data_IF_023817765603
#
_entry.id   IF_023817765603
#
_cell.length_a   1.000
_cell.length_b   1.000
_cell.length_c   1.000
_cell.angle_alpha   90.00
_cell.angle_beta   90.00
_cell.angle_gamma   90.00
#
_symmetry.space_group_name_H-M   'P 1'
#
loop_
_entity.id
_entity.type
_entity.pdbx_description
1 polymer ?
#
# COMPACT_ATOMS: atom_id res chain seq x y z
N UNK A 1 -10.52 -30.01 -80.64
CA UNK A 1 -9.51 -28.99 -79.88
C UNK A 1 -10.28 -29.17 -78.94
N UNK A 2 -10.55 -30.07 -77.91
CA UNK A 2 -10.74 -29.95 -76.45
C UNK A 2 -10.26 -29.41 -75.57
N UNK A 3 -10.02 -28.15 -74.86
CA UNK A 3 -9.43 -27.19 -73.78
C UNK A 3 -9.06 -28.17 -72.43
N UNK A 4 -8.18 -28.48 -72.06
CA UNK A 4 -8.00 -29.35 -70.73
C UNK A 4 -7.39 -27.97 -70.05
N UNK A 5 -8.20 -27.70 -68.87
CA UNK A 5 -8.17 -26.89 -67.41
C UNK A 5 -8.46 -27.66 -66.29
N UNK A 6 -7.61 -27.62 -65.51
CA UNK A 6 -7.33 -28.67 -63.98
C UNK A 6 -8.78 -28.35 -63.14
N UNK A 7 -9.20 -29.25 -62.50
CA UNK A 7 -10.11 -29.18 -61.04
C UNK A 7 -9.64 -28.51 -60.11
N UNK A 8 -10.19 -27.39 -59.71
CA UNK A 8 -9.70 -26.80 -58.62
C UNK A 8 -10.59 -26.94 -57.12
N UNK A 9 -9.25 -27.97 -57.15
CA UNK A 9 -9.55 -28.58 -55.25
C UNK A 9 -9.06 -27.46 -54.82
N UNK A 10 -10.07 -27.36 -53.61
CA UNK A 10 -10.42 -26.57 -52.48
C UNK A 10 -9.37 -27.33 -51.36
N UNK A 11 -8.25 -27.02 -51.05
CA UNK A 11 -7.13 -27.66 -50.17
C UNK A 11 -8.49 -27.38 -48.63
N UNK A 12 -9.26 -27.96 -48.50
CA UNK A 12 -9.66 -27.99 -46.76
C UNK A 12 -8.29 -27.91 -45.91
N UNK A 13 -8.16 -26.97 -45.25
CA UNK A 13 -7.12 -26.82 -44.06
C UNK A 13 -7.36 -27.89 -43.08
N UNK A 14 -6.93 -29.07 -42.86
CA UNK A 14 -7.63 -29.26 -41.72
C UNK A 14 -6.95 -29.13 -40.64
N UNK A 15 -7.66 -28.73 -39.30
CA UNK A 15 -7.26 -28.08 -38.34
C UNK A 15 -6.93 -29.13 -37.68
N UNK A 16 -5.68 -29.24 -37.38
CA UNK A 16 -4.26 -29.88 -36.46
C UNK A 16 -4.56 -29.82 -35.00
N UNK A 17 -5.67 -30.79 -34.86
CA UNK A 17 -5.83 -30.92 -33.46
C UNK A 17 -4.58 -31.62 -32.28
N UNK A 18 -3.78 -31.07 -31.69
CA UNK A 18 -2.77 -30.94 -30.66
C UNK A 18 -2.94 -32.38 -30.44
N UNK A 19 -1.96 -33.52 -30.35
CA UNK A 19 -1.84 -34.87 -29.44
C UNK A 19 -2.19 -34.31 -27.59
N UNK A 20 -3.06 -35.31 -27.47
CA UNK A 20 -3.10 -35.42 -26.28
C UNK A 20 -2.09 -36.56 -25.33
N UNK A 21 -1.43 -35.79 -24.73
CA UNK A 21 -0.02 -36.23 -23.97
C UNK A 21 -0.57 -37.42 -22.46
N UNK A 22 -1.30 -38.31 -22.45
CA UNK A 22 -1.13 -38.87 -21.89
C UNK A 22 -0.44 -38.93 -20.03
N UNK A 23 -0.46 -37.84 -19.15
CA UNK A 23 0.67 -37.65 -17.94
C UNK A 23 0.59 -39.31 -17.54
N UNK A 24 2.07 -39.57 -16.99
CA UNK A 24 2.04 -41.10 -16.58
C UNK A 24 1.62 -40.36 -14.58
N UNK A 25 1.50 -42.09 -13.58
CA UNK A 25 0.93 -41.73 -13.08
C UNK A 25 1.61 -41.06 -11.83
N UNK A 26 2.79 -41.25 -12.04
CA UNK A 26 3.86 -40.60 -11.09
C UNK A 26 3.52 -38.67 -11.25
N UNK A 27 3.58 -38.41 -12.53
CA UNK A 27 3.63 -36.83 -12.81
C UNK A 27 2.36 -36.30 -12.04
N UNK A 28 1.22 -37.42 -12.16
CA UNK A 28 -0.24 -36.70 -11.59
C UNK A 28 0.16 -37.17 -10.50
N UNK A 29 0.06 -37.82 -9.57
CA UNK A 29 0.17 -37.75 -7.83
C UNK A 29 1.30 -36.98 -7.37
N UNK A 30 2.46 -36.34 -8.14
CA UNK A 30 2.79 -34.94 -7.84
C UNK A 30 2.16 -33.92 -8.25
N UNK A 31 1.41 -33.77 -9.54
CA UNK A 31 0.88 -32.90 -9.38
C UNK A 31 -0.53 -32.33 -8.57
N UNK A 32 -1.24 -33.26 -8.16
CA UNK A 32 -2.14 -33.47 -7.04
C UNK A 32 -1.72 -33.19 -5.83
N UNK A 33 -0.51 -33.94 -5.78
CA UNK A 33 0.21 -33.22 -4.07
C UNK A 33 0.62 -31.96 -4.05
N UNK A 34 1.33 -31.25 -4.67
CA UNK A 34 1.60 -30.04 -4.91
C UNK A 34 0.40 -29.02 -4.99
N UNK A 35 -0.50 -29.42 -5.70
CA UNK A 35 -2.32 -28.54 -5.74
C UNK A 35 -2.65 -28.62 -4.09
N UNK A 36 -2.52 -30.12 -3.76
CA UNK A 36 -2.70 -29.77 -2.28
C UNK A 36 -2.14 -29.20 -1.35
N UNK A 37 -0.92 -29.18 -1.72
CA UNK A 37 -0.09 -28.47 -0.10
C UNK A 37 -0.55 -26.41 -0.69
N UNK A 38 -0.60 -26.90 -1.99
CA UNK A 38 -0.77 -25.00 -2.47
C UNK A 38 -2.37 -24.49 -2.01
N UNK A 39 -3.29 -25.21 -2.15
CA UNK A 39 -4.70 -24.92 -1.50
C UNK A 39 -4.43 -25.00 -0.08
N UNK A 40 -4.04 -26.34 1.06
CA UNK A 40 -3.92 -26.05 1.86
C UNK A 40 -3.24 -24.59 2.52
N UNK A 41 -2.21 -24.04 2.53
CA UNK A 41 -1.53 -22.98 2.39
C UNK A 41 -2.25 -21.73 1.85
N UNK A 42 -2.56 -21.95 0.95
CA UNK A 42 -4.07 -20.80 0.74
C UNK A 42 -5.20 -20.88 1.48
N UNK A 43 -6.01 -21.89 2.52
CA UNK A 43 -6.74 -21.90 3.11
C UNK A 43 -6.15 -21.60 4.71
N UNK A 44 -4.93 -22.05 5.03
CA UNK A 44 -4.90 -21.71 6.28
C UNK A 44 -3.88 -19.97 6.19
N UNK A 45 -3.78 -19.90 5.19
CA UNK A 45 -3.06 -17.97 5.32
C UNK A 45 -4.52 -17.06 5.40
N UNK A 46 -5.65 -17.71 4.57
CA UNK A 46 -6.83 -17.04 4.65
C UNK A 46 -7.33 -16.46 5.90
N UNK A 47 -7.14 -17.64 6.68
CA UNK A 47 -7.95 -18.22 7.97
C UNK A 47 -7.37 -17.09 9.17
N UNK A 48 -5.91 -16.94 8.88
CA UNK A 48 -4.88 -16.85 10.11
C UNK A 48 -3.61 -15.76 9.03
N UNK A 49 -4.06 -15.10 8.18
CA UNK A 49 -2.82 -14.67 8.02
C UNK A 49 -3.39 -13.16 7.60
N UNK A 50 -2.15 -12.19 7.57
CA UNK A 50 -2.30 -11.17 7.16
C UNK A 50 -1.63 -10.11 6.03
N UNK A 51 -1.80 -9.33 5.44
CA UNK A 51 -2.24 -8.80 4.20
C UNK A 51 -0.30 -9.07 3.46
N UNK A 52 0.98 -8.82 4.68
CA UNK A 52 1.81 -8.95 4.71
C UNK A 52 2.70 -10.32 4.04
N UNK A 53 1.68 -11.68 4.03
CA UNK A 53 1.56 -12.47 3.70
C UNK A 53 1.21 -12.65 1.93
N UNK A 54 0.87 -11.75 1.14
CA UNK A 54 0.58 -12.00 0.27
C UNK A 54 2.00 -12.12 -1.08
N UNK A 55 1.87 -13.59 -1.90
CA UNK A 55 0.21 -14.22 -2.73
C UNK A 55 -0.90 -14.85 -1.75
N UNK A 56 -0.17 -15.27 -0.45
CA UNK A 56 -0.56 -16.71 -0.02
C UNK A 56 -1.47 -16.13 1.02
N UNK A 57 -2.14 -15.44 0.95
CA UNK A 57 -2.82 -14.86 1.90
C UNK A 57 -3.64 -13.56 0.83
N UNK A 58 -5.15 -13.64 1.14
CA UNK A 58 -5.66 -12.81 0.33
C UNK A 58 -5.78 -11.55 0.86
N UNK A 59 -5.55 -9.95 0.48
CA UNK A 59 -5.79 -8.45 0.44
C UNK A 59 -6.86 -8.74 1.48
N UNK A 60 -6.62 -8.37 2.66
CA UNK A 60 -7.79 -8.47 3.51
C UNK A 60 -8.81 -7.17 3.60
N UNK A 61 -8.45 -6.36 2.73
CA UNK A 61 -8.89 -4.65 2.49
C UNK A 61 -10.46 -5.42 1.42
N UNK A 62 -9.84 -6.46 0.81
CA UNK A 62 -10.98 -6.64 -0.11
C UNK A 62 -11.89 -8.20 -0.01
N UNK A 63 -11.22 -8.72 0.96
CA UNK A 63 -11.77 -9.84 1.33
C UNK A 63 -12.85 -9.88 3.23
N UNK A 64 -12.70 -8.47 3.73
CA UNK A 64 -13.38 -8.43 4.91
C UNK A 64 -14.11 -7.22 4.64
N UNK A 65 -15.08 -7.38 5.45
CA UNK A 65 -15.99 -5.80 5.89
C UNK A 65 -15.25 -5.23 7.02
N UNK A 66 -15.41 -3.77 6.36
CA UNK A 66 -14.85 -2.93 7.76
C UNK A 66 -15.83 -2.92 9.08
N UNK A 67 -15.20 -2.91 10.37
CA UNK A 67 -15.53 -3.33 11.29
C UNK A 67 -16.22 -1.94 11.72
N UNK A 68 -18.38 -1.66 11.99
CA UNK A 68 -18.47 -0.61 12.05
C UNK A 68 -18.35 -0.18 13.35
N UNK A 69 -17.96 -0.41 14.32
CA UNK A 69 -17.12 -0.25 15.78
C UNK A 69 -15.57 0.22 15.98
N UNK A 70 -15.08 -0.10 14.96
CA UNK A 70 -13.42 -0.12 14.12
C UNK A 70 -12.91 1.27 14.94
N UNK A 71 -12.00 1.31 14.04
CA UNK A 71 -11.03 2.96 14.47
C UNK A 71 -10.46 3.00 12.94
N UNK A 72 -10.56 4.18 12.32
CA UNK A 72 -10.07 4.69 11.12
C UNK A 72 -8.63 5.26 11.59
N UNK A 73 -7.87 5.03 11.14
CA UNK A 73 -6.53 5.47 10.96
C UNK A 73 -6.26 6.53 9.73
N UNK A 74 -5.71 8.04 10.04
CA UNK A 74 -5.54 8.76 8.90
C UNK A 74 -3.87 9.56 9.22
N UNK A 75 -3.28 8.70 8.39
CA UNK A 75 -1.61 9.09 8.16
C UNK A 75 -1.00 10.57 7.82
N UNK A 76 -0.31 11.11 8.93
CA UNK A 76 0.00 12.42 7.79
C UNK A 76 1.47 12.61 8.00
N UNK A 77 2.45 13.55 7.18
CA UNK A 77 3.39 13.66 7.83
C UNK A 77 4.23 15.24 7.63
N UNK A 78 3.99 15.59 8.43
CA UNK A 78 4.51 17.02 8.98
C UNK A 78 6.01 17.10 9.27
N UNK A 79 6.75 18.36 9.03
CA UNK A 79 7.76 19.00 8.61
C UNK A 79 8.12 19.97 9.44
N UNK A 80 9.29 20.53 9.84
CA UNK A 80 9.55 21.62 10.46
C UNK A 80 10.78 22.16 9.62
N UNK A 81 10.95 23.23 8.88
CA UNK A 81 12.14 24.08 8.44
C UNK A 81 13.16 24.52 9.14
N UNK A 82 14.19 25.14 8.51
CA UNK A 82 15.14 26.08 9.81
C UNK A 82 14.80 27.43 10.38
N UNK A 83 13.43 27.60 9.43
CA UNK A 83 12.69 28.44 9.47
C UNK A 83 11.97 28.92 10.63
N UNK A 84 11.91 27.68 11.42
CA UNK A 84 10.88 27.11 12.07
C UNK A 84 9.65 26.87 11.68
N UNK A 85 9.51 27.28 10.54
CA UNK A 85 8.00 26.84 9.65
C UNK A 85 7.21 25.34 9.72
N UNK A 86 6.92 24.93 10.08
CA UNK A 86 5.79 23.81 10.04
C UNK A 86 5.34 23.49 9.01
N UNK A 87 5.08 22.54 7.78
CA UNK A 87 4.33 22.47 6.40
C UNK A 87 4.01 20.81 6.87
N UNK A 88 2.58 20.41 5.68
CA UNK A 88 2.32 19.08 5.74
C UNK A 88 3.28 18.74 4.36
N UNK A 89 4.11 17.69 4.53
CA UNK A 89 4.57 16.73 3.55
C UNK A 89 3.80 16.12 2.36
N UNK A 90 3.28 16.64 1.13
CA UNK A 90 2.67 16.07 -0.04
C UNK A 90 3.53 15.57 -1.35
N UNK A 91 2.32 14.86 -1.78
CA UNK A 91 3.58 14.46 -3.39
C UNK A 91 3.64 16.01 -4.50
N UNK A 92 2.80 16.52 -3.53
CA UNK A 92 3.30 18.53 -4.76
C UNK A 92 4.48 18.91 -4.52
N UNK A 93 5.08 18.77 -2.95
CA UNK A 93 6.21 19.50 -2.21
C UNK A 93 7.34 18.62 -1.79
N UNK A 94 7.27 17.23 -2.04
CA UNK A 94 8.39 16.53 -1.76
C UNK A 94 8.07 15.20 -2.54
N UNK A 95 7.59 15.01 -3.59
CA UNK A 95 7.49 14.07 -4.63
C UNK A 95 7.08 12.20 -3.74
N UNK A 96 6.68 12.61 -2.67
CA UNK A 96 6.65 11.22 -2.12
C UNK A 96 4.92 11.49 -1.94
N UNK A 97 4.56 9.87 -2.95
CA UNK A 97 3.49 9.34 -2.51
C UNK A 97 3.12 8.83 -1.30
N UNK A 98 1.79 9.02 -0.63
CA UNK A 98 1.46 8.67 0.51
C UNK A 98 1.45 7.01 0.70
N UNK A 99 1.04 6.76 -0.48
CA UNK A 99 1.18 5.11 -0.30
C UNK A 99 2.54 4.61 0.12
N UNK A 100 3.44 5.19 0.16
CA UNK A 100 4.69 4.47 0.09
C UNK A 100 5.32 5.07 1.60
N UNK A 101 4.71 6.19 2.51
CA UNK A 101 4.83 5.87 3.64
C UNK A 101 4.25 5.09 4.54
N UNK A 102 2.90 4.95 4.16
CA UNK A 102 2.06 4.22 4.71
C UNK A 102 2.24 2.70 4.43
N UNK A 103 3.12 2.46 3.33
CA UNK A 103 3.21 1.09 3.11
C UNK A 103 4.82 0.59 3.96
N UNK A 104 5.15 1.80 4.36
CA UNK A 104 6.54 1.72 5.03
C UNK A 104 6.09 1.83 6.55
N UNK A 105 5.63 2.16 6.79
CA UNK A 105 5.21 2.61 8.40
C UNK A 105 6.18 2.18 9.24
N UNK A 106 5.84 0.67 9.77
CA UNK A 106 6.25 -0.34 10.41
C UNK A 106 7.32 -0.32 10.87
N UNK A 107 8.59 0.18 9.66
CA UNK A 107 9.82 0.44 9.27
C UNK A 107 10.39 1.25 9.75
N UNK A 108 10.10 2.30 9.44
CA UNK A 108 9.86 3.95 9.81
C UNK A 108 9.90 4.23 11.22
N UNK A 109 9.13 3.72 12.31
CA UNK A 109 8.86 3.59 13.55
C UNK A 109 9.81 2.83 13.97
N UNK A 110 10.50 1.77 13.49
CA UNK A 110 11.93 0.94 13.97
C UNK A 110 13.06 1.48 13.58
N UNK A 111 13.26 2.61 12.28
CA UNK A 111 14.43 3.09 11.79
C UNK A 111 14.01 4.64 11.70
N UNK A 112 13.82 5.41 12.90
CA UNK A 112 14.14 6.71 12.42
C UNK A 112 15.23 7.18 11.15
N UNK A 113 16.16 7.06 10.34
CA UNK A 113 16.73 7.04 9.42
C UNK A 113 16.05 7.19 8.48
N UNK A 114 15.23 5.91 7.85
CA UNK A 114 14.26 5.67 6.92
C UNK A 114 13.47 6.82 6.84
N UNK A 115 13.00 7.52 8.17
CA UNK A 115 11.89 8.57 8.42
C UNK A 115 13.25 10.51 7.48
N UNK A 116 14.42 10.31 8.21
CA UNK A 116 14.83 11.16 7.36
C UNK A 116 15.41 11.29 5.35
N UNK A 117 14.98 10.08 5.18
CA UNK A 117 14.65 10.08 3.57
C UNK A 117 13.54 10.35 3.23
N UNK A 118 12.62 11.02 3.69
CA UNK A 118 11.74 11.93 3.54
C UNK A 118 11.97 13.57 3.29
N UNK A 119 12.90 13.74 4.29
CA UNK A 119 13.47 15.19 4.38
C UNK A 119 14.59 15.36 3.29
N UNK A 120 15.57 14.28 3.02
CA UNK A 120 15.93 14.36 1.51
C UNK A 120 15.28 14.16 0.56
N UNK A 121 14.22 13.51 0.33
CA UNK A 121 13.67 13.70 -0.59
C UNK A 121 12.42 15.12 -1.24
N UNK A 122 12.05 15.38 -0.18
CA UNK A 122 11.95 16.73 -0.22
C UNK A 122 12.95 17.89 -0.69
N UNK A 123 14.19 18.09 -0.66
CA UNK A 123 15.45 18.80 -0.70
C UNK A 123 15.69 18.19 -2.39
N UNK A 124 15.50 17.23 -2.75
CA UNK A 124 15.85 16.67 -4.04
C UNK A 124 14.51 16.93 -4.79
N UNK A 125 13.52 17.02 -4.18
CA UNK A 125 12.16 17.92 -5.43
C UNK A 125 12.40 18.75 -5.88
N UNK A 126 13.14 19.86 -4.17
CA UNK A 126 13.51 21.46 -4.37
C UNK A 126 14.50 21.89 -3.67
N UNK A 127 15.56 21.94 -4.73
CA UNK A 127 16.94 22.15 -4.04
C UNK A 127 17.22 23.65 -3.05
N UNK A 128 16.14 24.46 -3.96
CA UNK A 128 16.17 25.96 -3.18
C UNK A 128 15.27 26.33 -1.82
N UNK A 129 14.69 24.55 -2.00
CA UNK A 129 13.94 25.25 -0.45
C UNK A 129 14.20 25.11 0.72
N UNK A 130 13.83 25.23 2.08
CA UNK A 130 14.84 25.81 3.42
C UNK A 130 14.37 24.26 3.63
N UNK A 131 15.78 24.27 4.41
CA UNK A 131 16.53 23.15 4.89
C UNK A 131 15.03 22.05 6.21
N UNK A 132 14.79 21.36 5.72
CA UNK A 132 13.97 20.64 6.97
C UNK A 132 14.61 19.84 8.14
N UNK A 133 14.76 20.30 9.44
CA UNK A 133 15.43 20.15 10.63
C UNK A 133 14.51 19.16 11.69
N UNK A 134 13.05 18.64 10.77
CA UNK A 134 12.69 17.87 11.65
C UNK A 134 11.43 16.86 10.56
N UNK A 135 10.60 15.83 10.43
CA UNK A 135 9.93 15.10 9.99
C UNK A 135 9.31 14.24 11.11
N UNK A 136 7.73 14.70 11.29
CA UNK A 136 7.00 13.67 12.10
C UNK A 136 5.50 12.97 11.28
N UNK A 137 5.70 11.67 11.55
CA UNK A 137 4.59 10.87 11.22
C UNK A 137 3.53 10.60 12.23
N UNK A 138 2.42 11.34 11.49
CA UNK A 138 1.29 11.26 12.68
C UNK A 138 0.11 10.69 12.54
N UNK A 139 -0.35 9.82 13.23
CA UNK A 139 -1.33 8.79 12.74
C UNK A 139 -2.61 9.85 13.79
N UNK A 140 -3.98 10.18 12.97
CA UNK A 140 -4.84 10.05 13.84
C UNK A 140 -6.20 9.17 13.72
N UNK A 141 -6.37 8.31 15.34
CA UNK A 141 -7.22 7.47 15.29
C UNK A 141 -8.94 7.95 15.74
N UNK A 142 -9.76 7.75 14.68
CA UNK A 142 -11.17 7.91 14.89
C UNK A 142 -12.03 7.26 15.23
N UNK A 143 -12.43 7.02 16.49
CA UNK A 143 -13.21 5.94 16.96
C UNK A 143 -14.86 5.81 15.76
N UNK A 144 -15.52 4.56 15.54
CA UNK A 144 -16.57 4.57 15.19
C UNK A 144 -17.28 3.70 16.20
N UNK A 145 -19.05 4.46 16.01
CA UNK A 145 -19.75 3.32 16.49
C UNK A 145 -21.26 3.44 15.17
N UNK A 146 -21.48 2.09 15.21
CA UNK A 146 -22.49 1.82 13.98
C UNK A 146 -22.18 2.50 12.83
N UNK A 147 -21.29 2.18 12.61
CA UNK A 147 -20.70 2.58 11.20
C UNK A 147 -20.78 4.52 11.34
N UNK A 148 -20.62 4.98 12.17
CA UNK A 148 -20.59 6.63 12.18
C UNK A 148 -19.63 7.16 12.86
N UNK A 149 -18.70 7.97 12.79
CA UNK A 149 -17.96 8.63 13.74
C UNK A 149 -18.06 9.15 14.93
N UNK A 150 -17.86 8.85 15.83
CA UNK A 150 -18.36 9.53 17.74
C UNK A 150 -17.78 10.42 18.05
N UNK A 151 -16.72 11.50 17.06
CA UNK A 151 -16.05 12.29 17.48
C UNK A 151 -15.05 12.40 18.45
N UNK A 152 -14.51 10.91 19.06
CA UNK A 152 -13.71 10.83 19.56
C UNK A 152 -12.24 10.88 18.57
N UNK A 153 -11.05 11.32 19.15
CA UNK A 153 -10.18 11.50 18.17
C UNK A 153 -8.65 11.34 19.21
N UNK A 154 -7.90 10.38 18.61
CA UNK A 154 -6.50 10.81 19.31
C UNK A 154 -5.40 10.36 18.41
N UNK A 155 -4.50 11.63 18.53
CA UNK A 155 -3.47 11.92 17.30
C UNK A 155 -2.27 10.84 18.04
N UNK A 156 -1.59 10.26 17.52
CA UNK A 156 -0.09 9.33 18.12
C UNK A 156 0.93 9.82 17.05
N UNK A 157 2.14 10.24 17.54
CA UNK A 157 3.27 10.17 17.09
C UNK A 157 3.98 8.79 16.88
N UNK A 158 3.73 8.57 15.23
CA UNK A 158 4.40 7.06 14.68
C UNK A 158 5.48 7.03 14.27
N UNK A 159 6.27 7.98 13.39
CA UNK A 159 7.62 7.64 13.71
C UNK A 159 8.44 9.24 13.57
N UNK A 160 9.44 9.57 14.16
CA UNK A 160 10.36 11.07 13.95
C UNK A 160 11.47 10.85 13.63
N UNK A 161 11.96 11.57 13.05
CA UNK A 161 13.52 12.30 12.73
C UNK A 161 13.56 14.20 13.24
N UNK A 162 14.28 13.79 14.01
CA UNK A 162 14.88 15.70 13.98
C UNK A 162 16.50 15.76 13.99
N UNK A 163 17.06 17.14 12.87
CA UNK A 163 18.15 17.32 13.06
C UNK A 163 19.30 16.90 13.98
N UNK A 164 18.56 17.76 15.20
CA UNK A 164 18.80 17.90 16.52
C UNK A 164 17.79 16.42 17.46
N UNK A 165 19.26 16.83 18.43
CA UNK A 165 18.36 15.76 19.87
C UNK A 165 17.10 16.26 20.21
N UNK A 166 17.22 17.54 20.16
CA UNK A 166 15.99 18.41 20.95
C UNK A 166 14.37 18.66 19.63
N UNK A 167 13.25 17.58 19.73
CA UNK A 167 12.08 17.99 18.97
C UNK A 167 12.23 19.44 18.95
N UNK A 168 11.76 20.03 17.64
CA UNK A 168 11.08 21.83 17.97
C UNK A 168 9.77 21.78 18.28
N UNK A 169 9.85 22.99 18.60
CA UNK A 169 8.41 23.36 19.88
C UNK A 169 7.46 22.70 19.06
N UNK A 170 6.31 21.94 19.62
CA UNK A 170 5.28 21.88 19.05
C UNK A 170 4.44 23.44 19.49
N UNK A 171 4.07 23.71 18.89
CA UNK A 171 3.31 24.92 18.59
C UNK A 171 1.47 24.40 18.57
N UNK A 172 1.49 22.76 18.11
CA UNK A 172 0.46 22.73 17.59
C UNK A 172 -0.43 23.43 16.45
N UNK A 173 0.47 24.30 15.73
CA UNK A 173 0.11 25.12 14.49
C UNK A 173 -0.51 24.72 12.93
N UNK A 174 0.47 23.84 12.20
CA UNK A 174 -0.35 22.94 11.41
C UNK A 174 -0.81 21.46 12.15
N UNK A 175 -1.81 21.59 11.59
CA UNK A 175 -2.82 22.33 10.63
C UNK A 175 -4.43 20.87 10.91
N UNK A 176 -4.97 21.98 9.89
CA UNK A 176 -6.68 21.36 9.88
C UNK A 176 -7.13 20.20 10.34
N UNK A 177 -6.55 19.61 10.77
CA UNK A 177 -7.00 18.00 11.28
C UNK A 177 -6.36 17.37 12.82
N UNK A 178 -6.01 18.36 13.57
CA UNK A 178 -6.21 17.88 15.01
C UNK A 178 -7.44 17.55 14.96
N UNK A 179 -7.53 16.55 16.17
CA UNK A 179 -8.82 16.11 16.27
C UNK A 179 -10.19 17.31 16.49
N UNK A 180 -9.51 18.74 16.48
CA UNK A 180 -10.52 19.76 16.55
C UNK A 180 -11.04 20.09 15.62
N UNK A 181 -10.45 19.45 14.55
CA UNK A 181 -11.07 20.05 12.93
C UNK A 181 -11.54 18.67 12.15
N UNK A 182 -12.01 17.71 13.05
CA UNK A 182 -12.52 16.54 12.02
C UNK A 182 -13.71 17.07 11.27
N UNK A 183 -13.72 16.83 9.52
CA UNK A 183 -14.49 16.34 8.29
C UNK A 183 -15.59 18.05 8.55
N UNK A 184 -15.57 19.56 8.23
CA UNK A 184 -16.66 20.45 8.07
C UNK A 184 -16.92 19.54 6.41
N UNK A 185 -18.09 19.43 6.66
CA UNK A 185 -18.87 19.04 5.31
C UNK A 185 -18.36 19.10 3.91
N UNK A 186 -18.35 17.57 3.59
CA UNK A 186 -18.22 17.62 2.07
C UNK A 186 -19.34 17.91 1.39
#
# INVERSE_FOLDING_TARGET
MPTDSPDATGEATAESTPPVVRMRLGARVTALAVTTVCALVMFATTAWGNDSWFPFAPMRMFATAADPNGVIEILRVEAVNENGQRMLLSQENSGIRWAEVDGQRDKMAEDPMLVKTLADAYHHHGPHKPKLIAVEILVSNYQLEDGSLTGECDTVLAASWYEDEVPPPTDGSLSPLSCERGFSSW
#
